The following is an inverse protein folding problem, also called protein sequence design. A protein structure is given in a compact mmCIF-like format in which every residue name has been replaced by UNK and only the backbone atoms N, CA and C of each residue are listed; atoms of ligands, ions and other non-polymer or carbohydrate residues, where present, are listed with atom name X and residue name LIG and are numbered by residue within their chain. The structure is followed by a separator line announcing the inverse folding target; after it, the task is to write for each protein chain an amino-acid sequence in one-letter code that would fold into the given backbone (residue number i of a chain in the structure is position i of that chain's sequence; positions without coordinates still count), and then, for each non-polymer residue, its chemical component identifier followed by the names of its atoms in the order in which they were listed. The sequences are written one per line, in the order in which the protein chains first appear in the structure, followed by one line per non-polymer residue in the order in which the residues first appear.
data_IF_163724248808
#
_entry.id   IF_163724248808
#
_cell.length_a   1.000
_cell.length_b   1.000
_cell.length_c   1.000
_cell.angle_alpha   90.00
_cell.angle_beta   90.00
_cell.angle_gamma   90.00
#
_symmetry.space_group_name_H-M   'P 1'
#
loop_
_entity.id
_entity.type
_entity.pdbx_description
1 polymer ?
#
# COMPACT_ATOMS: atom_id res chain seq x y z
N UNK A 1 28.90 3.10 70.98
CA UNK A 1 28.66 1.62 70.36
C UNK A 1 27.44 1.19 70.65
N UNK A 2 27.03 1.01 69.36
CA UNK A 2 26.11 -0.07 68.72
C UNK A 2 26.13 0.45 67.53
N UNK A 3 26.52 -1.23 66.65
CA UNK A 3 26.86 -1.40 65.67
C UNK A 3 25.12 -1.99 64.51
N UNK A 4 25.18 -1.35 63.59
CA UNK A 4 25.08 -2.70 62.09
C UNK A 4 23.46 -3.14 61.86
N UNK A 5 22.96 -3.14 60.96
CA UNK A 5 23.11 -2.94 59.30
C UNK A 5 21.76 -2.82 58.79
N UNK A 6 22.19 -2.61 57.54
CA UNK A 6 20.61 -2.39 56.80
C UNK A 6 20.14 -3.67 56.46
N UNK A 7 18.66 -3.51 55.49
CA UNK A 7 18.35 -4.59 54.83
C UNK A 7 17.20 -3.51 54.37
N UNK A 8 16.98 -3.01 53.22
CA UNK A 8 16.43 -3.46 51.56
C UNK A 8 15.47 -4.22 51.59
N UNK A 9 14.63 -3.71 50.78
CA UNK A 9 13.34 -4.54 49.43
C UNK A 9 12.50 -3.85 49.26
N UNK A 10 12.60 -3.34 47.92
CA UNK A 10 12.01 -2.93 46.52
C UNK A 10 10.87 -2.60 46.63
N UNK A 11 10.61 -1.96 45.70
CA UNK A 11 9.54 -1.93 45.01
C UNK A 11 7.97 -1.55 45.39
N UNK A 12 7.40 -0.63 44.82
CA UNK A 12 6.31 -0.68 43.66
C UNK A 12 5.51 0.83 43.15
N UNK A 13 5.97 1.57 42.54
CA UNK A 13 4.46 1.58 41.50
C UNK A 13 5.37 2.75 40.50
N UNK A 14 6.07 2.03 40.19
CA UNK A 14 6.62 2.64 38.09
C UNK A 14 5.39 1.90 37.44
N UNK A 15 3.87 2.22 37.77
CA UNK A 15 3.15 1.92 36.75
C UNK A 15 3.53 2.44 34.96
N UNK A 16 4.40 1.23 34.79
CA UNK A 16 4.93 1.64 32.96
C UNK A 16 3.20 1.80 32.50
N UNK A 17 2.90 3.10 31.87
CA UNK A 17 2.07 3.39 31.45
C UNK A 17 2.74 3.30 29.78
N UNK A 18 1.97 2.14 29.25
CA UNK A 18 2.40 1.50 28.14
C UNK A 18 2.01 2.54 27.37
N UNK A 19 2.37 3.73 26.75
CA UNK A 19 2.04 4.64 26.11
C UNK A 19 2.42 4.42 24.60
N UNK A 20 1.64 4.88 23.36
CA UNK A 20 1.01 4.07 22.49
C UNK A 20 1.41 3.38 21.60
N UNK A 21 2.19 1.62 22.01
CA UNK A 21 2.83 1.56 20.72
C UNK A 21 1.56 0.63 19.99
N UNK A 22 0.43 0.88 20.14
CA UNK A 22 -0.77 0.80 19.10
C UNK A 22 -0.66 1.51 17.26
N UNK A 23 -0.41 2.58 17.92
CA UNK A 23 -0.69 3.68 16.39
C UNK A 23 0.05 3.10 15.32
N UNK A 24 1.95 3.46 16.00
CA UNK A 24 3.00 2.72 14.83
C UNK A 24 2.93 1.06 14.20
N UNK A 25 2.67 0.01 15.30
CA UNK A 25 2.04 -1.46 15.02
C UNK A 25 1.52 -1.40 14.28
N UNK A 26 0.00 -1.17 14.69
CA UNK A 26 -1.18 -1.21 13.58
C UNK A 26 -0.99 -0.31 12.54
N UNK A 27 -0.57 0.81 12.01
CA UNK A 27 -0.08 1.48 11.07
C UNK A 27 0.58 0.54 10.50
N UNK A 28 1.32 0.24 10.40
CA UNK A 28 2.20 -0.77 10.25
C UNK A 28 1.56 -2.07 9.49
N UNK A 29 1.00 -2.55 10.49
CA UNK A 29 0.16 -4.08 9.62
C UNK A 29 -1.02 -3.29 9.00
N UNK A 30 -1.68 -2.29 8.87
CA UNK A 30 -2.88 -2.04 7.84
C UNK A 30 -1.75 -1.43 6.43
N UNK A 31 -0.52 -0.65 6.24
CA UNK A 31 0.50 -0.32 5.18
C UNK A 31 0.62 -2.03 4.74
N UNK A 32 0.93 -2.88 4.96
CA UNK A 32 1.01 -4.16 4.93
C UNK A 32 0.01 -4.90 3.80
N UNK A 33 -0.98 -4.74 4.80
CA UNK A 33 -2.32 -5.21 4.22
C UNK A 33 -2.71 -4.61 3.24
N UNK A 34 -2.83 -3.10 2.48
CA UNK A 34 -3.10 -2.45 1.52
C UNK A 34 -1.95 -2.04 0.47
N UNK A 35 -0.36 -2.76 0.71
CA UNK A 35 0.30 -3.88 -0.14
C UNK A 35 -0.22 -4.54 -0.84
N UNK A 36 -0.53 -5.52 -0.13
CA UNK A 36 -1.00 -7.25 -0.66
C UNK A 36 -2.30 -6.93 -2.15
N UNK A 37 -2.88 -5.86 -0.86
CA UNK A 37 -4.27 -5.89 -1.81
C UNK A 37 -3.77 -5.52 -3.10
N UNK A 38 -3.13 -4.22 -2.80
CA UNK A 38 -2.49 -3.49 -4.22
C UNK A 38 -1.80 -4.47 -4.96
N UNK A 39 -1.01 -5.00 -5.03
CA UNK A 39 -0.34 -6.35 -5.44
C UNK A 39 -1.33 -7.02 -6.40
N UNK A 40 -2.19 -7.70 -5.52
CA UNK A 40 -3.02 -8.58 -6.18
C UNK A 40 -4.21 -8.54 -7.05
N UNK A 41 -4.55 -6.45 -6.67
CA UNK A 41 -5.18 -5.88 -8.05
C UNK A 41 -4.76 -5.37 -9.18
N UNK A 42 -3.21 -5.35 -8.99
CA UNK A 42 -2.36 -5.00 -9.96
C UNK A 42 -2.24 -6.19 -10.98
N UNK A 43 -1.72 -7.36 -10.15
CA UNK A 43 -1.55 -8.45 -11.41
C UNK A 43 -2.96 -8.30 -11.79
N UNK A 44 -3.88 -8.51 -11.58
CA UNK A 44 -5.24 -8.78 -11.99
C UNK A 44 -5.57 -7.92 -12.99
N UNK A 45 -5.06 -6.62 -12.84
CA UNK A 45 -5.70 -5.30 -13.83
C UNK A 45 -4.09 -5.40 -15.27
N UNK A 46 -3.65 -5.85 -14.80
CA UNK A 46 -2.06 -6.16 -15.76
C UNK A 46 -2.48 -7.37 -16.53
N UNK A 47 -3.13 -8.23 -16.19
CA UNK A 47 -4.04 -9.53 -17.36
C UNK A 47 -4.96 -8.83 -17.48
N UNK A 48 -5.96 -8.06 -17.45
CA UNK A 48 -6.71 -8.04 -18.13
C UNK A 48 -6.26 -7.22 -19.02
N UNK A 49 -5.59 -5.91 -19.21
CA UNK A 49 -4.77 -5.18 -20.33
C UNK A 49 -4.17 -6.22 -21.37
N UNK A 50 -3.37 -7.50 -20.94
CA UNK A 50 -2.85 -8.58 -21.87
C UNK A 50 -3.77 -8.81 -22.89
N UNK A 51 -4.98 -9.49 -22.22
CA UNK A 51 -5.68 -10.25 -22.71
C UNK A 51 -7.01 -9.20 -23.13
N UNK A 52 -6.93 -8.08 -23.24
CA UNK A 52 -7.39 -7.03 -23.86
C UNK A 52 -6.90 -6.49 -25.32
N UNK A 53 -5.16 -6.13 -25.15
CA UNK A 53 -4.30 -6.41 -25.98
C UNK A 53 -4.32 -7.77 -26.99
N UNK A 54 -4.13 -8.98 -26.28
CA UNK A 54 -3.81 -9.87 -27.40
C UNK A 54 -5.42 -10.42 -28.13
N UNK A 55 -6.42 -10.11 -28.12
CA UNK A 55 -7.65 -9.92 -28.55
C UNK A 55 -8.16 -9.15 -29.47
N UNK A 56 -7.07 -7.70 -29.97
CA UNK A 56 -7.27 -6.97 -30.77
C UNK A 56 -6.14 -6.96 -31.81
N UNK A 57 -5.48 -7.73 -31.40
CA UNK A 57 -4.50 -8.46 -32.57
C UNK A 57 -4.95 -9.37 -33.24
N UNK A 58 -5.85 -10.22 -32.65
CA UNK A 58 -6.27 -11.45 -33.44
C UNK A 58 -7.40 -11.29 -33.84
N UNK A 59 -8.12 -10.10 -33.81
CA UNK A 59 -9.65 -9.72 -34.82
C UNK A 59 -9.41 -8.81 -35.71
N UNK A 60 -7.97 -8.63 -36.31
CA UNK A 60 -8.05 -8.13 -38.00
C UNK A 60 -8.86 -8.27 -38.47
N UNK A 61 -10.02 -9.50 -38.43
CA UNK A 61 -10.65 -9.97 -39.46
C UNK A 61 -12.07 -10.27 -38.69
N UNK A 62 -12.93 -9.39 -39.25
CA UNK A 62 -14.37 -9.63 -39.52
C UNK A 62 -15.44 -9.27 -38.12
N UNK A 63 -16.18 -8.28 -38.14
CA UNK A 63 -17.49 -7.95 -38.20
C UNK A 63 -18.24 -8.61 -37.05
N UNK A 64 -18.19 -8.65 -35.81
CA UNK A 64 -19.39 -8.86 -35.22
C UNK A 64 -19.75 -8.36 -33.41
N UNK A 65 -20.71 -7.96 -32.95
CA UNK A 65 -21.55 -6.95 -32.01
C UNK A 65 -20.08 -7.16 -30.60
N UNK A 66 -20.23 -6.05 -30.45
CA UNK A 66 -19.75 -5.53 -29.42
C UNK A 66 -19.89 -6.42 -27.73
N UNK A 67 -18.24 -7.04 -27.47
CA UNK A 67 -18.42 -6.71 -25.86
C UNK A 67 -17.24 -5.31 -25.06
N UNK A 68 -16.39 -4.73 -25.93
CA UNK A 68 -15.84 -3.61 -26.09
C UNK A 68 -16.22 -3.04 -25.12
N UNK A 69 -17.24 -2.34 -24.53
CA UNK A 69 -18.18 -1.61 -23.66
C UNK A 69 -17.93 -2.19 -22.02
N UNK A 70 -18.38 -3.28 -22.39
CA UNK A 70 -18.37 -4.21 -20.63
C UNK A 70 -17.00 -4.31 -20.37
N UNK A 71 -15.82 -4.42 -20.88
CA UNK A 71 -14.70 -4.61 -20.93
C UNK A 71 -13.79 -3.18 -20.55
N UNK A 72 -14.08 -2.37 -21.20
CA UNK A 72 -14.01 -0.99 -20.58
C UNK A 72 -14.68 -0.52 -18.99
N UNK A 73 -15.57 -0.71 -19.11
CA UNK A 73 -16.20 -0.65 -17.46
C UNK A 73 -15.31 -1.01 -16.58
N UNK A 74 -15.65 -2.61 -16.87
CA UNK A 74 -14.44 -3.45 -15.72
C UNK A 74 -13.37 -2.99 -15.39
N UNK A 75 -12.49 -2.58 -16.38
CA UNK A 75 -11.07 -1.75 -16.52
C UNK A 75 -11.06 -0.18 -15.98
N UNK A 76 -12.25 0.51 -15.78
CA UNK A 76 -12.63 1.71 -14.67
C UNK A 76 -12.78 1.18 -13.52
N UNK A 77 -13.30 0.30 -13.65
CA UNK A 77 -13.73 -0.34 -11.84
C UNK A 77 -12.52 0.00 -11.25
N UNK A 78 -11.93 -1.40 -11.79
CA UNK A 78 -10.84 -1.48 -11.42
C UNK A 78 -9.75 -0.64 -11.09
N UNK A 79 -9.71 0.43 -11.85
CA UNK A 79 -8.78 1.88 -11.75
C UNK A 79 -9.01 2.67 -10.47
N UNK A 80 -10.45 3.26 -10.88
CA UNK A 80 -11.10 3.72 -9.43
C UNK A 80 -10.62 2.77 -7.67
N UNK A 81 -10.84 1.83 -7.90
CA UNK A 81 -10.20 0.55 -6.92
C UNK A 81 -8.73 0.66 -6.02
N UNK A 82 -8.15 0.82 -6.96
CA UNK A 82 -6.54 0.15 -7.45
C UNK A 82 -5.98 2.05 -6.47
N UNK A 83 -6.73 3.01 -7.29
CA UNK A 83 -6.39 4.92 -7.01
C UNK A 83 -6.65 4.60 -5.69
N UNK A 84 -7.95 4.63 -4.84
CA UNK A 84 -8.41 4.23 -3.65
C UNK A 84 -7.77 3.64 -2.78
N UNK A 85 -6.88 2.14 -3.15
CA UNK A 85 -5.78 1.78 -2.39
C UNK A 85 -4.65 2.53 -2.00
N UNK A 86 -4.65 3.22 -3.51
CA UNK A 86 -2.99 4.12 -3.31
C UNK A 86 -2.81 4.83 -2.02
N UNK A 87 -4.35 5.97 -2.54
CA UNK A 87 -4.25 6.98 -1.43
C UNK A 87 -4.50 6.50 -0.54
N UNK A 88 -5.61 5.66 0.20
CA UNK A 88 -5.02 4.84 1.69
C UNK A 88 -3.77 4.92 1.67
N UNK A 89 -3.00 4.10 1.34
CA UNK A 89 -2.04 3.78 1.61
C UNK A 89 -0.64 4.85 2.01
N UNK A 90 -0.98 6.02 1.46
CA UNK A 90 -0.38 7.23 1.27
C UNK A 90 -0.79 7.78 2.04
N UNK A 91 -2.08 7.78 2.60
CA UNK A 91 -2.49 8.23 4.12
C UNK A 91 -2.34 7.59 5.27
N UNK A 92 -1.93 6.13 5.11
CA UNK A 92 -1.38 5.67 6.13
C UNK A 92 -0.08 5.99 6.31
N UNK A 93 0.85 5.85 5.09
CA UNK A 93 2.37 6.35 5.43
C UNK A 93 2.37 8.03 5.69
N UNK A 94 1.47 8.42 5.77
CA UNK A 94 1.76 9.93 6.09
C UNK A 94 1.37 10.01 7.52
N UNK A 95 0.13 9.31 8.09
CA UNK A 95 0.04 8.81 9.48
C UNK A 95 1.42 8.09 10.47
N UNK A 96 1.67 7.18 9.46
CA UNK A 96 3.22 6.77 10.06
C UNK A 96 4.03 7.78 9.98
N UNK A 97 4.39 8.77 9.21
CA UNK A 97 5.31 9.60 9.22
C UNK A 97 5.03 10.48 10.59
N UNK A 98 3.83 10.77 10.67
CA UNK A 98 3.89 11.46 11.94
C UNK A 98 3.78 11.33 13.14
N UNK A 99 3.62 9.40 13.11
CA UNK A 99 4.05 8.83 14.26
C UNK A 99 5.50 8.70 14.47
N UNK A 100 6.13 8.63 13.88
CA UNK A 100 7.57 8.30 14.21
C UNK A 100 8.19 9.54 15.20
N UNK A 101 7.93 10.94 15.12
CA UNK A 101 8.58 11.20 16.08
C UNK A 101 7.82 11.41 17.68
N UNK A 102 6.81 10.65 17.77
CA UNK A 102 6.30 9.95 19.05
C UNK A 102 6.54 8.59 19.23
N UNK A 103 7.10 8.07 18.77
CA UNK A 103 7.84 6.68 19.63
C UNK A 103 9.45 7.05 20.15
N UNK A 104 9.44 6.68 21.52
CA UNK A 104 10.40 7.11 22.81
C UNK A 104 11.80 6.38 21.79
N UNK A 105 12.50 7.49 22.16
CA UNK A 105 13.89 7.28 21.71
C UNK A 105 14.23 7.36 20.15
N UNK A 106 15.32 7.01 19.81
CA UNK A 106 16.02 6.79 18.73
C UNK A 106 15.36 5.59 17.81
N UNK A 107 14.37 5.40 16.37
CA UNK A 107 13.39 4.72 16.27
C UNK A 107 13.96 4.51 14.29
N UNK A 108 15.34 4.50 14.34
CA UNK A 108 16.21 3.77 13.40
C UNK A 108 15.42 3.20 12.13
N UNK A 109 15.28 1.74 13.45
CA UNK A 109 14.20 0.61 12.51
C UNK A 109 12.83 1.09 12.01
N UNK A 110 12.31 2.09 12.32
CA UNK A 110 10.73 2.77 12.02
C UNK A 110 10.86 3.53 10.83
N UNK A 111 12.10 4.65 10.81
CA UNK A 111 12.34 5.20 9.53
C UNK A 111 12.75 4.52 8.35
N UNK A 112 13.67 3.56 8.53
CA UNK A 112 13.93 2.33 7.49
C UNK A 112 12.79 1.89 6.82
N UNK A 113 11.86 1.54 7.76
CA UNK A 113 10.30 0.81 7.42
C UNK A 113 9.65 1.10 6.85
N UNK A 114 9.28 2.85 7.37
CA UNK A 114 7.96 4.02 6.53
C UNK A 114 9.25 4.41 4.93
N UNK A 115 10.42 4.86 5.04
CA UNK A 115 11.14 4.31 3.64
C UNK A 115 10.49 3.17 2.81
N UNK A 116 10.85 2.36 3.20
CA UNK A 116 10.74 1.07 2.43
C UNK A 116 9.16 0.95 2.16
N UNK A 117 7.98 1.44 2.68
CA UNK A 117 6.50 1.65 2.65
C UNK A 117 6.07 2.88 1.09
N UNK A 118 6.98 4.16 1.87
CA UNK A 118 6.98 5.15 0.84
C UNK A 118 7.18 4.42 -0.77
N UNK A 119 8.50 3.84 -1.06
CA UNK A 119 8.85 3.33 -2.05
C UNK A 119 8.40 2.48 -2.82
N UNK A 120 7.92 1.68 -2.28
CA UNK A 120 7.12 0.49 -2.54
C UNK A 120 5.84 1.51 -3.28
N UNK A 121 5.52 2.22 -2.29
CA UNK A 121 3.72 3.01 -2.83
C UNK A 121 4.15 3.83 -4.03
N UNK A 122 5.70 4.29 -4.52
CA UNK A 122 5.80 4.93 -5.86
C UNK A 122 6.11 3.83 -6.65
N UNK A 123 6.66 2.67 -6.46
CA UNK A 123 6.89 1.62 -7.59
C UNK A 123 5.45 1.15 -7.81
N UNK A 124 3.92 0.95 -7.06
CA UNK A 124 2.83 0.85 -7.80
C UNK A 124 2.28 1.54 -8.14
N UNK A 125 2.63 3.14 -7.81
CA UNK A 125 2.23 3.88 -8.69
C UNK A 125 2.35 4.28 -9.99
N UNK A 126 3.86 3.81 -10.01
CA UNK A 126 4.37 3.86 -11.17
C UNK A 126 4.02 2.57 -11.82
N UNK A 127 3.73 1.80 -11.86
CA UNK A 127 3.43 -0.10 -12.83
C UNK A 127 1.80 0.47 -12.60
N UNK A 128 0.99 1.25 -11.93
CA UNK A 128 -0.36 1.79 -12.76
C UNK A 128 -0.80 2.14 -13.37
N UNK A 129 0.32 3.37 -13.75
CA UNK A 129 0.15 4.22 -14.54
C UNK A 129 0.74 3.65 -15.85
N UNK A 130 1.89 2.76 -15.74
CA UNK A 130 2.09 2.21 -16.99
C UNK A 130 1.49 1.52 -17.88
N UNK A 131 0.58 0.40 -17.03
CA UNK A 131 -0.27 0.04 -17.12
C UNK A 131 -1.85 0.35 -17.74
N UNK A 132 -1.96 1.67 -17.44
CA UNK A 132 -2.69 2.44 -17.90
C UNK A 132 -2.88 3.35 -18.87
N UNK A 133 -1.33 3.54 -19.07
CA UNK A 133 -0.78 4.20 -20.62
C UNK A 133 -1.13 3.39 -21.31
N UNK A 134 -0.14 1.74 -21.42
CA UNK A 134 -0.72 0.77 -22.20
C UNK A 134 -2.01 1.02 -23.03
N UNK A 135 -3.24 0.75 -22.12
CA UNK A 135 -4.33 0.62 -22.28
C UNK A 135 -4.42 1.67 -23.19
N UNK A 136 -4.87 3.15 -23.18
CA UNK A 136 -4.88 4.48 -23.78
C UNK A 136 -3.84 4.24 -25.03
N UNK A 137 -2.91 3.85 -25.03
CA UNK A 137 -2.15 3.70 -26.19
C UNK A 137 -2.84 2.99 -27.11
N UNK A 138 -3.54 1.97 -26.89
CA UNK A 138 -3.98 0.75 -27.77
C UNK A 138 -5.60 1.70 -27.96
N UNK A 139 -6.44 2.02 -27.02
CA UNK A 139 -7.62 2.97 -27.50
C UNK A 139 -7.32 4.10 -28.49
N UNK A 140 -6.14 4.58 -28.33
CA UNK A 140 -5.66 5.91 -29.67
C UNK A 140 -5.08 5.46 -30.42
N UNK A 141 -4.89 4.11 -31.55
CA UNK A 141 -4.62 3.88 -32.58
C UNK A 141 -5.54 3.05 -33.10
N UNK A 142 -7.16 3.17 -32.67
CA UNK A 142 -8.32 3.35 -33.73
C UNK A 142 -9.09 4.46 -33.73
N UNK A 143 -8.56 5.52 -33.30
CA UNK A 143 -9.06 6.68 -34.61
C UNK A 143 -8.08 7.18 -35.70
#
# INVERSE_FOLDING_TARGET
MNRSFGNNLYSSTNSRMSAPVTDWEDLRKQARQLENEIDTKLMSFSKLCSNYVARDHLTNHHNIDSPTTSTSSSFETMSIEIEKLLERLSDINKCMTDAIPTLLGPNTAATHTLQRHHEICQDYRREFERTKANIRNFQTRED
#
